data_IF_538290282885
#
_entry.id   IF_538290282885
#
_cell.length_a   1.000
_cell.length_b   1.000
_cell.length_c   1.000
_cell.angle_alpha   90.00
_cell.angle_beta   90.00
_cell.angle_gamma   90.00
#
_symmetry.space_group_name_H-M   'P 1'
#
loop_
_entity.id
_entity.type
_entity.pdbx_description
1 polymer ?
#
# COMPACT_ATOMS: atom_id res chain seq x y z
N UNK A 1 24.82 19.23 0.50
CA UNK A 1 25.39 18.06 -0.28
C UNK A 1 24.92 17.01 -0.06
N UNK A 2 25.10 15.98 1.49
CA UNK A 2 24.40 14.68 1.41
C UNK A 2 23.12 14.55 0.81
N UNK A 3 22.02 15.15 0.88
CA UNK A 3 20.56 15.07 0.28
C UNK A 3 20.38 14.87 -1.50
N UNK A 4 21.88 15.77 -1.73
CA UNK A 4 21.95 15.52 -3.39
C UNK A 4 22.71 14.32 -3.78
N UNK A 5 23.38 14.14 -2.92
CA UNK A 5 24.28 12.79 -3.45
C UNK A 5 23.29 11.42 -2.68
N UNK A 6 22.56 11.32 -1.92
CA UNK A 6 21.76 10.56 -1.66
C UNK A 6 21.01 10.43 -3.50
N UNK A 7 20.20 11.29 -3.54
CA UNK A 7 18.98 11.57 -4.67
C UNK A 7 20.24 11.13 -5.98
N UNK A 8 21.24 11.17 -6.05
CA UNK A 8 21.83 11.14 -7.06
C UNK A 8 22.27 9.24 -7.27
N UNK A 9 22.61 8.52 -6.22
CA UNK A 9 22.59 7.68 -5.80
C UNK A 9 21.60 6.63 -6.14
N UNK A 10 20.39 6.70 -5.25
CA UNK A 10 19.05 7.05 -5.29
C UNK A 10 18.29 6.45 -6.58
N UNK A 11 19.05 7.56 -7.46
CA UNK A 11 18.58 7.44 -8.92
C UNK A 11 18.96 6.20 -9.52
N UNK A 12 19.99 6.42 -9.51
CA UNK A 12 21.07 5.21 -10.15
C UNK A 12 20.52 3.40 -9.88
N UNK A 13 20.39 3.23 -8.86
CA UNK A 13 20.28 2.50 -7.72
C UNK A 13 18.92 1.83 -8.27
N UNK A 14 17.88 2.66 -8.36
CA UNK A 14 16.34 2.34 -8.52
C UNK A 14 16.57 2.39 -10.33
N UNK A 15 17.27 2.95 -11.08
CA UNK A 15 17.35 2.63 -12.65
C UNK A 15 17.92 1.25 -13.13
N UNK A 16 19.08 0.85 -12.57
CA UNK A 16 19.54 -0.65 -12.19
C UNK A 16 18.05 -1.59 -12.08
N UNK A 17 17.69 -1.02 -10.59
CA UNK A 17 16.58 -2.24 -10.33
C UNK A 17 15.22 -2.09 -11.78
N UNK A 18 14.63 -1.13 -12.21
CA UNK A 18 13.98 -0.90 -13.01
C UNK A 18 13.78 -1.71 -14.54
N UNK A 19 15.25 -1.72 -15.14
CA UNK A 19 15.70 -2.86 -16.27
C UNK A 19 15.62 -4.01 -15.28
N UNK A 20 16.52 -4.63 -14.61
CA UNK A 20 15.84 -6.07 -13.79
C UNK A 20 15.26 -6.15 -13.62
N UNK A 21 13.61 -5.58 -13.34
CA UNK A 21 12.33 -5.48 -13.32
C UNK A 21 12.06 -6.17 -14.50
N UNK A 22 12.33 -5.48 -15.48
CA UNK A 22 12.01 -5.87 -17.04
C UNK A 22 12.40 -7.44 -17.24
N UNK A 23 13.63 -7.66 -17.18
CA UNK A 23 14.10 -8.99 -17.53
C UNK A 23 13.56 -9.46 -16.61
N UNK A 24 13.28 -9.58 -15.14
CA UNK A 24 12.53 -10.46 -14.46
C UNK A 24 11.25 -10.81 -14.66
N UNK A 25 10.70 -9.82 -15.01
CA UNK A 25 8.87 -9.43 -15.42
C UNK A 25 8.73 -10.55 -16.84
N UNK A 26 9.53 -10.56 -17.90
CA UNK A 26 9.84 -11.14 -18.93
C UNK A 26 9.90 -12.91 -18.65
N UNK A 27 10.38 -13.19 -17.85
CA UNK A 27 11.50 -14.36 -17.49
C UNK A 27 11.02 -15.24 -16.70
N UNK A 28 10.14 -14.58 -15.61
CA UNK A 28 9.47 -15.37 -14.87
C UNK A 28 8.00 -15.62 -15.20
N UNK A 29 6.98 -14.36 -15.90
CA UNK A 29 5.69 -13.83 -16.08
C UNK A 29 4.97 -15.29 -16.43
N UNK A 30 5.81 -16.76 -17.23
CA UNK A 30 4.93 -18.24 -17.27
C UNK A 30 4.70 -18.59 -15.88
N UNK A 31 5.41 -18.87 -14.76
CA UNK A 31 5.72 -19.21 -13.69
C UNK A 31 5.20 -18.40 -12.08
N UNK A 32 5.72 -17.10 -11.95
CA UNK A 32 5.17 -16.18 -10.88
C UNK A 32 3.96 -16.00 -11.54
N UNK A 33 2.86 -16.54 -11.01
CA UNK A 33 1.39 -16.16 -11.05
C UNK A 33 1.25 -15.06 -10.25
N UNK A 34 1.84 -14.71 -8.86
CA UNK A 34 1.47 -13.83 -8.19
C UNK A 34 2.48 -12.37 -8.83
N UNK A 35 3.22 -12.73 -9.56
CA UNK A 35 4.71 -11.66 -9.97
C UNK A 35 5.53 -11.18 -8.33
N UNK A 36 6.06 -12.18 -7.68
CA UNK A 36 6.39 -12.23 -6.83
C UNK A 36 7.88 -11.67 -6.64
N UNK A 37 8.65 -11.88 -8.11
CA UNK A 37 9.80 -11.36 -8.02
C UNK A 37 10.10 -9.72 -8.32
N UNK A 38 8.67 -9.54 -9.15
CA UNK A 38 8.76 -7.92 -9.63
C UNK A 38 8.32 -7.58 -8.33
N UNK A 39 7.41 -7.83 -7.23
CA UNK A 39 7.11 -7.20 -5.93
C UNK A 39 8.19 -6.88 -5.70
N UNK A 40 9.28 -8.33 -5.01
CA UNK A 40 10.49 -8.04 -4.33
C UNK A 40 11.34 -6.75 -5.14
N UNK A 41 11.42 -6.69 -6.33
CA UNK A 41 12.49 -5.69 -6.87
C UNK A 41 11.98 -4.31 -7.01
N UNK A 42 10.46 -4.23 -6.72
CA UNK A 42 9.52 -2.94 -6.33
C UNK A 42 9.75 -2.74 -4.62
N UNK A 43 9.91 -3.42 -3.52
CA UNK A 43 10.46 -3.62 -2.63
C UNK A 43 12.04 -3.09 -2.69
N UNK A 44 12.80 -3.35 -3.24
CA UNK A 44 14.00 -2.88 -3.40
C UNK A 44 14.13 -1.20 -4.07
N UNK A 45 13.23 -0.73 -4.62
CA UNK A 45 13.24 0.33 -5.06
C UNK A 45 12.50 1.13 -4.17
N UNK A 46 11.96 0.74 -3.16
CA UNK A 46 11.26 1.19 -1.95
C UNK A 46 11.99 1.72 -0.96
N UNK A 47 13.22 0.09 -0.74
CA UNK A 47 13.58 0.40 0.69
C UNK A 47 14.86 1.38 -0.40
N UNK A 48 15.11 1.76 -1.01
CA UNK A 48 16.25 2.45 -1.70
C UNK A 48 15.76 3.75 -1.67
N UNK A 49 14.29 4.23 -1.92
CA UNK A 49 13.70 5.44 -1.84
C UNK A 49 13.16 6.20 -0.23
N UNK A 50 12.88 4.90 0.36
CA UNK A 50 12.80 5.10 1.51
C UNK A 50 13.47 4.78 3.17
N UNK A 51 14.61 3.57 2.80
CA UNK A 51 15.47 3.34 3.77
C UNK A 51 16.22 4.27 4.61
N UNK A 52 16.61 5.33 4.52
CA UNK A 52 16.88 6.42 5.15
C UNK A 52 16.39 6.95 6.46
N UNK A 53 14.84 6.92 5.51
CA UNK A 53 13.73 7.22 7.08
C UNK A 53 13.65 6.90 8.39
N UNK A 54 13.89 5.25 7.90
CA UNK A 54 13.95 3.91 9.07
C UNK A 54 12.43 4.00 9.27
N UNK A 55 11.94 2.50 8.48
CA UNK A 55 11.02 2.26 8.72
C UNK A 55 10.70 1.19 9.53
N UNK A 56 9.63 1.81 10.83
CA UNK A 56 9.48 0.94 12.02
C UNK A 56 7.89 -0.11 11.91
N UNK A 57 8.24 -1.36 11.54
CA UNK A 57 6.90 -1.97 11.54
C UNK A 57 6.62 -2.97 12.68
N UNK A 58 5.16 -1.82 13.43
CA UNK A 58 4.57 -2.44 14.65
C UNK A 58 3.44 -4.02 14.11
N UNK A 59 3.02 -4.87 14.68
CA UNK A 59 2.06 -5.44 14.88
C UNK A 59 2.19 -7.02 13.59
N UNK A 60 3.57 -7.14 13.34
CA UNK A 60 3.77 -7.64 11.81
C UNK A 60 3.41 -9.10 12.43
N UNK A 61 3.26 -9.65 13.24
CA UNK A 61 3.15 -10.67 14.29
C UNK A 61 1.49 -11.22 13.65
N UNK A 62 0.45 -10.32 13.61
CA UNK A 62 -0.97 -10.04 13.19
C UNK A 62 -1.14 -10.76 11.49
N UNK A 63 0.31 -10.85 10.80
CA UNK A 63 0.18 -11.13 9.38
C UNK A 63 0.17 -13.04 9.41
N UNK A 64 -0.65 -13.75 9.07
CA UNK A 64 -0.64 -14.65 8.28
C UNK A 64 -0.24 -14.84 6.96
N UNK A 65 1.23 -14.84 6.37
CA UNK A 65 2.05 -15.46 5.22
C UNK A 65 1.37 -15.97 4.16
N UNK A 66 0.70 -16.71 4.76
CA UNK A 66 0.61 -17.97 3.77
C UNK A 66 -1.52 -17.27 3.25
N UNK A 67 -2.24 -16.29 4.31
CA UNK A 67 -3.18 -15.41 3.81
C UNK A 67 -3.24 -14.20 2.64
N UNK A 68 -4.30 -14.36 1.73
CA UNK A 68 -4.33 -12.92 0.84
C UNK A 68 -5.36 -12.00 1.59
N UNK A 69 -4.98 -10.82 1.60
CA UNK A 69 -5.86 -10.09 2.66
C UNK A 69 -6.40 -8.77 1.22
N UNK A 70 -7.47 -8.33 2.07
CA UNK A 70 -8.06 -7.18 1.56
C UNK A 70 -6.80 -5.97 2.25
N UNK A 71 -6.01 -5.26 2.47
CA UNK A 71 -5.20 -4.54 3.33
C UNK A 71 -5.75 -3.06 2.79
N UNK A 72 -6.56 -2.63 4.32
CA UNK A 72 -6.37 -0.88 3.82
C UNK A 72 -6.02 0.05 4.95
N UNK A 73 -5.90 1.22 4.17
CA UNK A 73 -4.83 2.08 4.75
C UNK A 73 -5.31 2.99 4.76
N UNK A 74 -4.78 3.88 5.54
CA UNK A 74 -5.00 6.07 5.82
C UNK A 74 -3.94 5.90 4.53
N UNK A 75 -4.44 7.24 3.83
CA UNK A 75 -3.60 8.22 2.92
C UNK A 75 -4.14 9.57 3.23
N UNK A 76 -2.56 9.90 3.60
CA UNK A 76 -2.06 11.26 3.87
C UNK A 76 -1.04 11.96 2.63
N UNK A 77 0.20 10.78 2.33
CA UNK A 77 1.04 11.45 1.41
C UNK A 77 1.10 10.16 0.23
N UNK A 78 1.85 9.87 -0.87
CA UNK A 78 2.23 9.39 -2.29
C UNK A 78 3.18 8.54 -1.33
N UNK A 79 4.31 9.17 -0.35
CA UNK A 79 5.18 7.83 0.35
C UNK A 79 4.58 6.85 0.96
N UNK A 80 2.94 6.62 1.02
CA UNK A 80 2.41 5.77 1.82
C UNK A 80 2.40 4.35 1.34
N UNK A 81 2.18 4.55 -0.28
CA UNK A 81 2.25 3.64 -1.21
C UNK A 81 3.41 2.73 -1.18
N UNK A 82 4.79 3.73 -0.71
CA UNK A 82 6.35 2.92 -0.81
C UNK A 82 6.48 2.28 0.51
N UNK A 83 5.48 2.90 1.74
CA UNK A 83 6.32 2.99 3.03
C UNK A 83 6.16 1.13 3.30
N UNK A 84 4.59 0.49 3.02
CA UNK A 84 4.05 -0.59 3.41
C UNK A 84 4.55 -1.80 2.78
N UNK A 85 5.88 -1.52 2.06
CA UNK A 85 6.53 -2.78 1.23
C UNK A 85 7.63 -3.94 2.09
N UNK A 86 7.67 -3.51 3.46
CA UNK A 86 8.48 -4.00 4.77
C UNK A 86 7.28 -5.21 4.89
N UNK A 87 6.60 -5.19 4.47
CA UNK A 87 5.20 -6.20 5.03
C UNK A 87 5.54 -6.89 4.17
N UNK A 88 5.62 -8.49 5.21
CA UNK A 88 5.49 -9.87 4.47
C UNK A 88 4.38 -10.21 3.41
N UNK A 89 4.50 -9.68 2.67
CA UNK A 89 3.16 -10.15 1.73
C UNK A 89 3.10 -9.71 0.55
N UNK A 90 2.68 -10.76 -0.09
CA UNK A 90 2.35 -10.00 -2.27
C UNK A 90 1.05 -9.20 -1.72
N UNK A 91 1.32 -8.08 -2.74
CA UNK A 91 0.25 -7.15 -2.64
C UNK A 91 0.21 -6.58 -4.23
N UNK A 92 -1.03 -6.08 -4.69
CA UNK A 92 -1.27 -5.32 -5.29
C UNK A 92 -2.08 -3.56 -5.43
N UNK A 93 -1.55 -2.69 -5.72
CA UNK A 93 -1.99 -1.45 -5.21
C UNK A 93 -3.25 -1.37 -6.10
N UNK A 94 -4.48 -0.71 -5.93
CA UNK A 94 -4.84 0.05 -6.86
C UNK A 94 -4.82 1.19 -6.73
N UNK A 95 -4.94 1.82 -7.84
CA UNK A 95 -3.91 3.02 -8.54
C UNK A 95 -4.65 4.01 -9.30
N UNK A 96 -4.99 5.37 -9.59
CA UNK A 96 -5.10 6.16 -10.44
C UNK A 96 -4.50 6.16 -12.06
N UNK A 97 -5.39 6.15 -13.02
CA UNK A 97 -5.18 6.05 -14.48
C UNK A 97 -3.52 7.14 -14.61
N UNK A 98 -3.81 8.35 -14.24
CA UNK A 98 -2.91 9.29 -14.02
C UNK A 98 -1.53 9.17 -13.82
N UNK A 99 -1.51 8.22 -12.69
CA UNK A 99 0.36 7.96 -12.01
C UNK A 99 0.64 6.72 -13.27
N UNK A 100 -0.35 6.19 -13.89
CA UNK A 100 0.42 5.27 -15.03
C UNK A 100 1.16 6.17 -16.44
N UNK A 101 0.75 7.38 -16.33
CA UNK A 101 1.65 8.04 -17.30
C UNK A 101 2.58 8.73 -16.96
N UNK A 102 3.15 8.66 -15.86
CA UNK A 102 4.51 8.81 -15.57
C UNK A 102 5.29 7.38 -15.78
N UNK A 103 6.79 8.44 -16.64
CA UNK A 103 7.58 7.37 -17.02
C UNK A 103 8.32 6.36 -15.81
N UNK A 104 8.71 5.33 -16.53
CA UNK A 104 9.06 4.27 -15.29
C UNK A 104 8.09 3.61 -14.66
N UNK A 105 7.64 4.75 -13.38
CA UNK A 105 6.74 4.41 -12.67
C UNK A 105 5.48 3.63 -13.38
N UNK A 106 5.09 4.27 -14.17
CA UNK A 106 3.76 3.47 -14.82
C UNK A 106 3.72 2.13 -15.38
N UNK A 107 5.22 1.89 -15.92
CA UNK A 107 5.76 0.72 -16.17
C UNK A 107 5.85 -0.37 -15.07
N UNK A 108 6.55 0.20 -14.09
CA UNK A 108 6.94 -1.19 -13.35
C UNK A 108 5.37 -1.27 -12.44
N UNK A 109 4.57 -0.12 -11.90
CA UNK A 109 2.96 -0.49 -11.31
C UNK A 109 2.22 -1.43 -12.66
N UNK A 110 2.33 -1.58 -13.55
CA UNK A 110 2.20 -2.51 -15.41
C UNK A 110 2.97 -4.07 -14.52
N UNK A 111 4.13 -4.12 -14.43
CA UNK A 111 4.48 -5.17 -14.08
C UNK A 111 4.37 -5.84 -13.29
N UNK A 112 4.19 -4.97 -12.30
CA UNK A 112 4.30 -5.10 -10.87
C UNK A 112 2.34 -5.78 -10.99
N UNK A 113 1.45 -5.47 -11.43
CA UNK A 113 0.24 -5.86 -11.76
C UNK A 113 -0.85 -5.36 -10.94
N UNK A 114 -0.37 -4.27 -10.64
CA UNK A 114 -1.22 -2.93 -9.90
C UNK A 114 -2.74 -2.33 -10.67
N UNK A 115 -3.94 -2.43 -9.85
CA UNK A 115 -4.91 -2.10 -10.46
C UNK A 115 -5.00 -0.75 -10.98
N UNK A 116 -5.32 -0.50 -12.10
CA UNK A 116 -5.41 0.94 -12.88
C UNK A 116 -7.01 1.20 -12.73
N UNK A 117 -7.19 2.35 -12.15
CA UNK A 117 -8.79 2.62 -11.92
C UNK A 117 -8.99 4.38 -12.68
N UNK A 118 -9.80 4.48 -13.53
CA UNK A 118 -10.31 5.85 -13.63
C UNK A 118 -11.30 6.25 -12.57
N UNK A 119 -11.09 7.24 -12.11
CA UNK A 119 -11.86 7.92 -11.08
C UNK A 119 -12.93 8.68 -11.90
N UNK A 120 -13.15 9.16 -12.57
CA UNK A 120 -13.88 10.31 -13.46
C UNK A 120 -15.20 8.98 -13.60
N UNK A 121 -15.34 7.85 -13.53
CA UNK A 121 -16.47 6.45 -13.30
C UNK A 121 -16.29 6.08 -12.49
N UNK A 122 -17.34 6.77 -11.24
CA UNK A 122 -17.13 5.71 -9.83
C UNK A 122 -17.65 4.12 -10.01
N UNK A 123 -18.72 3.46 -10.84
CA UNK A 123 -18.98 2.28 -11.44
C UNK A 123 -18.09 1.58 -11.63
N UNK A 124 -17.45 2.38 -13.03
CA UNK A 124 -16.53 1.22 -14.03
C UNK A 124 -15.20 1.22 -12.81
N UNK A 125 -15.20 2.75 -11.96
CA UNK A 125 -13.54 1.82 -11.13
C UNK A 125 -13.70 0.55 -10.06
N UNK A 126 -15.63 0.90 -9.79
CA UNK A 126 -15.70 0.02 -8.67
C UNK A 126 -15.65 -1.76 -9.20
N UNK A 127 -16.42 -1.78 -10.61
CA UNK A 127 -16.39 -2.41 -11.03
C UNK A 127 -14.80 -3.44 -11.26
N UNK A 128 -14.14 -2.45 -12.30
CA UNK A 128 -12.28 -2.54 -12.09
C UNK A 128 -12.14 -3.39 -10.95
N UNK A 129 -12.14 -2.71 -9.83
CA UNK A 129 -11.63 -3.14 -8.83
C UNK A 129 -12.05 -4.48 -8.62
N UNK A 130 -13.22 -4.38 -8.31
CA UNK A 130 -13.73 -6.09 -7.90
C UNK A 130 -13.48 -7.19 -8.66
N UNK A 131 -13.18 -7.00 -10.09
CA UNK A 131 -12.92 -7.97 -11.08
C UNK A 131 -11.40 -8.38 -10.96
N UNK A 132 -10.46 -7.12 -10.87
CA UNK A 132 -9.09 -7.41 -10.93
C UNK A 132 -8.47 -8.31 -9.52
N UNK A 133 -9.31 -7.39 -8.57
CA UNK A 133 -9.07 -7.70 -7.47
C UNK A 133 -9.48 -9.13 -6.67
N UNK A 134 -10.59 -9.63 -7.11
CA UNK A 134 -10.65 -11.19 -7.15
C UNK A 134 -10.14 -12.13 -7.84
N UNK A 135 -9.56 -11.51 -9.24
CA UNK A 135 -8.11 -12.08 -9.90
C UNK A 135 -6.97 -12.36 -9.12
N UNK A 136 -6.87 -11.49 -8.88
CA UNK A 136 -5.63 -11.35 -7.00
C UNK A 136 -5.98 -11.81 -6.36
N UNK A 137 -6.58 -12.21 -5.93
CA UNK A 137 -6.97 -12.70 -4.29
C UNK A 137 -6.78 -14.28 -4.34
N UNK A 138 -7.67 -14.64 -5.52
CA UNK A 138 -7.55 -16.37 -6.21
C UNK A 138 -5.90 -16.76 -6.30
N UNK A 139 -5.30 -15.85 -6.98
CA UNK A 139 -4.12 -16.20 -7.07
C UNK A 139 -3.08 -16.25 -5.90
N UNK A 140 -3.78 -15.91 -4.95
CA UNK A 140 -3.11 -15.47 -3.45
C UNK A 140 -2.08 -14.53 -3.11
N UNK A 141 -2.60 -13.50 -3.99
CA UNK A 141 -1.70 -11.86 -3.79
C UNK A 141 -2.52 -11.06 -2.76
N UNK A 142 -2.50 -10.27 -1.77
CA UNK A 142 -3.05 -9.46 -1.58
C UNK A 142 -3.89 -8.13 -2.29
N UNK A 143 -4.53 -7.45 -1.59
CA UNK A 143 -4.74 -6.21 -2.69
C UNK A 143 -5.26 -5.19 -1.48
N UNK A 144 -4.31 -3.73 -2.09
CA UNK A 144 -3.77 -2.75 -0.96
C UNK A 144 -4.62 -1.58 -1.69
N UNK A 145 -5.71 -1.20 -0.54
CA UNK A 145 -6.57 -0.32 -1.16
C UNK A 145 -6.68 1.45 -0.09
N UNK A 146 -6.19 2.30 -0.73
CA UNK A 146 -6.66 3.54 0.52
C UNK A 146 -8.23 3.42 0.66
N UNK A 147 -9.50 3.09 1.32
CA UNK A 147 -10.16 3.27 1.45
C UNK A 147 -10.99 4.54 1.42
N UNK A 148 -10.10 5.35 1.74
CA UNK A 148 -10.76 7.05 1.67
C UNK A 148 -11.05 7.56 0.12
N UNK A 149 -10.19 6.99 -1.12
CA UNK A 149 -10.50 7.41 -2.11
C UNK A 149 -9.49 8.42 -2.16
N UNK A 150 -9.38 9.46 -1.79
CA UNK A 150 -8.09 10.48 -1.86
C UNK A 150 -6.99 10.87 -0.55
N UNK A 151 -6.64 11.68 -0.75
CA UNK A 151 -5.21 12.13 0.64
C UNK A 151 -6.08 12.67 1.59
N UNK A 152 -6.05 12.57 2.66
CA UNK A 152 -6.17 13.29 3.42
C UNK A 152 -5.46 14.59 3.83
N UNK A 153 -6.21 15.78 3.65
CA UNK A 153 -5.44 17.13 4.17
C UNK A 153 -4.97 17.57 5.52
N UNK A 154 -5.75 17.11 6.36
CA UNK A 154 -5.44 17.56 8.27
C UNK A 154 -4.41 16.50 8.64
N UNK A 155 -4.07 15.22 7.73
CA UNK A 155 -3.64 14.26 8.19
C UNK A 155 -4.30 12.81 9.18
N UNK A 156 -6.13 13.34 9.42
CA UNK A 156 -7.18 12.89 9.98
C UNK A 156 -7.69 11.62 9.08
N UNK A 157 -8.06 10.37 9.75
CA UNK A 157 -8.82 9.06 9.17
C UNK A 157 -9.91 9.62 8.69
N UNK A 158 -10.39 10.34 7.56
CA UNK A 158 -12.35 10.04 7.06
C UNK A 158 -13.00 9.01 6.86
N UNK A 159 -13.82 9.33 6.52
CA UNK A 159 -15.10 8.28 5.99
C UNK A 159 -14.24 7.11 4.96
N UNK A 160 -14.47 6.11 5.10
CA UNK A 160 -14.16 4.89 4.47
C UNK A 160 -16.03 4.64 3.25
N UNK A 161 -15.33 4.56 1.91
CA UNK A 161 -15.90 3.55 0.80
C UNK A 161 -15.92 2.25 1.06
N UNK A 162 -17.41 1.93 0.52
CA UNK A 162 -17.52 0.55 1.17
C UNK A 162 -16.80 -0.09 -0.34
N UNK A 163 -16.06 0.06 -1.28
CA UNK A 163 -15.57 -0.49 -2.18
C UNK A 163 -14.38 -1.85 -2.14
N UNK A 164 -13.58 -1.87 -0.82
CA UNK A 164 -12.88 -2.54 -0.19
C UNK A 164 -13.59 -3.94 0.84
N UNK A 165 -14.21 -3.16 1.19
CA UNK A 165 -15.16 -4.12 2.23
C UNK A 165 -15.68 -5.35 1.46
N UNK A 166 -16.09 -4.55 0.52
CA UNK A 166 -17.22 -5.53 -0.72
C UNK A 166 -16.35 -6.41 -1.54
N UNK A 167 -15.36 -5.46 -1.99
CA UNK A 167 -14.46 -6.99 -2.31
C UNK A 167 -14.34 -8.45 -1.34
N UNK A 168 -13.65 -8.00 -0.14
CA UNK A 168 -13.59 -8.51 0.96
C UNK A 168 -14.21 -9.70 1.22
N UNK A 169 -15.90 -9.12 1.26
CA UNK A 169 -16.71 -9.86 1.97
C UNK A 169 -16.80 -10.95 0.50
N UNK A 170 -16.89 -10.57 -0.47
CA UNK A 170 -17.26 -11.11 -2.27
C UNK A 170 -15.93 -12.29 -2.18
N UNK A 171 -14.56 -12.16 -1.78
CA UNK A 171 -13.85 -12.67 -2.06
C UNK A 171 -13.65 -13.76 -1.05
N UNK A 172 -14.34 -13.67 0.20
CA UNK A 172 -14.15 -14.43 1.74
C UNK A 172 -13.06 -14.35 2.16
N UNK A 173 -12.28 -13.20 1.80
CA UNK A 173 -10.81 -12.90 2.89
C UNK A 173 -11.38 -12.23 3.96
N UNK A 174 -10.13 -12.33 4.39
CA UNK A 174 -10.00 -11.28 6.01
C UNK A 174 -9.25 -9.80 5.62
N UNK A 175 -9.55 -8.95 6.21
CA UNK A 175 -9.36 -7.47 6.01
C UNK A 175 -8.17 -7.13 7.31
N UNK A 176 -6.92 -6.49 6.36
CA UNK A 176 -5.83 -6.04 7.09
C UNK A 176 -6.01 -4.70 7.74
N UNK A 177 -6.35 -3.93 8.67
CA UNK A 177 -6.07 -2.96 8.62
C UNK A 177 -4.85 -2.24 8.82
N UNK A 178 -4.25 -1.35 8.20
CA UNK A 178 -3.27 -0.87 8.27
C UNK A 178 -2.98 0.59 8.44
N UNK A 179 -2.21 1.12 10.06
CA UNK A 179 -1.63 2.59 10.02
C UNK A 179 -0.47 3.21 9.53
N UNK A 180 -0.37 3.83 8.88
CA UNK A 180 1.03 4.31 8.14
C UNK A 180 0.81 6.31 8.95
N UNK A 181 2.13 6.42 9.57
CA UNK A 181 2.23 7.75 10.13
C UNK A 181 3.56 8.03 10.04
N UNK A 182 3.64 9.25 9.44
CA UNK A 182 5.09 10.46 9.21
C UNK A 182 5.44 9.93 8.26
N UNK A 183 4.83 10.43 6.90
CA UNK A 183 4.79 9.95 5.40
C UNK A 183 4.67 11.40 5.05
N UNK A 184 4.13 12.17 5.95
CA UNK A 184 3.82 13.64 5.40
C UNK A 184 4.73 14.45 5.76
N UNK A 185 5.69 14.52 6.62
CA UNK A 185 7.16 15.06 6.96
C UNK A 185 8.20 14.65 6.75
N UNK A 186 8.33 14.25 5.45
CA UNK A 186 9.73 13.30 4.93
C UNK A 186 10.85 14.49 4.22
N UNK A 187 9.61 15.41 4.01
CA UNK A 187 10.95 16.87 3.09
C UNK A 187 10.95 17.64 4.26
N UNK A 188 11.92 18.84 4.24
CA UNK A 188 12.05 20.14 4.57
C UNK A 188 12.01 21.34 3.28
N UNK A 189 11.07 21.70 3.15
CA UNK A 189 10.56 22.54 2.17
C UNK A 189 10.69 21.57 0.54
N UNK A 190 11.13 22.08 -0.63
CA UNK A 190 11.02 21.23 -1.57
C UNK A 190 12.04 20.67 -2.07
N UNK A 191 13.28 20.60 -1.43
CA UNK A 191 14.55 19.55 -1.43
C UNK A 191 15.54 18.92 -0.66
N UNK A 192 14.87 19.68 0.27
CA UNK A 192 15.55 19.01 1.27
C UNK A 192 15.16 17.50 2.39
N UNK A 193 15.92 16.86 2.97
CA UNK A 193 15.07 15.65 3.36
C UNK A 193 15.21 15.80 4.92
N UNK A 194 14.32 15.27 5.65
CA UNK A 194 14.04 15.70 7.00
C UNK A 194 14.61 14.07 7.59
N UNK A 195 15.73 14.14 7.44
CA UNK A 195 16.69 13.35 7.85
C UNK A 195 15.98 12.42 9.93
N UNK A 196 15.68 13.57 10.50
CA UNK A 196 14.88 13.27 11.99
C UNK A 196 13.84 12.24 11.63
N UNK A 197 12.80 12.17 10.79
CA UNK A 197 11.70 11.85 10.43
C UNK A 197 11.81 10.18 10.44
N UNK A 198 10.68 9.41 10.95
CA UNK A 198 11.00 7.98 11.21
C UNK A 198 9.16 7.85 10.91
N UNK A 199 8.92 6.69 9.92
CA UNK A 199 7.49 6.42 9.13
C UNK A 199 7.83 5.13 10.40
N UNK A 200 6.21 4.93 10.53
CA UNK A 200 5.42 3.98 11.64
C UNK A 200 4.43 3.64 10.81
N UNK A 201 4.85 1.85 10.55
CA UNK A 201 3.64 0.77 10.30
C UNK A 201 2.98 0.12 11.05
N UNK A 202 1.57 0.41 12.09
CA UNK A 202 0.98 -0.63 12.29
C UNK A 202 -0.17 -1.28 11.74
N UNK A 203 0.26 -2.50 11.58
CA UNK A 203 -0.76 -3.57 11.59
C UNK A 203 -1.77 -3.79 12.63
N UNK A 204 -2.53 -4.53 12.35
CA UNK A 204 -3.98 -3.91 13.52
C UNK A 204 -4.16 -5.50 13.13
N UNK A 205 -5.20 -5.98 14.08
CA UNK A 205 -5.44 -7.61 13.93
C UNK A 205 -6.36 -7.68 12.95
N UNK A 206 -6.14 -8.66 12.20
CA UNK A 206 -7.30 -8.54 10.93
C UNK A 206 -8.67 -8.86 11.24
N UNK A 207 -9.68 -8.34 11.01
CA UNK A 207 -11.07 -8.71 10.84
C UNK A 207 -11.36 -9.75 9.95
N UNK A 208 -11.73 -11.25 10.94
CA UNK A 208 -11.77 -12.49 10.37
C UNK A 208 -12.55 -12.64 9.34
N UNK A 209 -12.48 -13.84 8.09
CA UNK A 209 -12.95 -13.98 6.93
C UNK A 209 -14.17 -14.09 7.49
N UNK A 210 -14.89 -15.07 8.54
CA UNK A 210 -15.88 -14.92 8.89
C UNK A 210 -17.25 -13.84 9.56
N UNK A 211 -16.21 -13.03 10.06
CA UNK A 211 -16.86 -11.55 10.44
C UNK A 211 -17.18 -10.67 9.61
N UNK A 212 -16.44 -10.68 8.27
CA UNK A 212 -16.35 -10.03 6.92
C UNK A 212 -17.69 -10.57 6.28
N UNK A 213 -17.84 -12.28 6.05
CA UNK A 213 -19.08 -12.32 5.53
C UNK A 213 -20.46 -12.76 6.14
N UNK A 214 -20.18 -12.78 7.11
CA UNK A 214 -21.53 -12.89 8.69
C UNK A 214 -21.85 -11.31 8.61
N UNK A 215 -21.43 -10.60 9.14
CA UNK A 215 -21.39 -8.44 9.42
C UNK A 215 -21.88 -7.64 8.56
N UNK A 216 -23.17 -7.33 8.37
CA UNK A 216 -23.09 -6.01 7.93
C UNK A 216 -22.09 -5.24 7.24
N UNK A 217 -21.45 -5.09 5.98
CA UNK A 217 -20.59 -4.13 5.51
C UNK A 217 -20.30 -2.87 5.92
N UNK A 218 -21.51 -1.87 6.82
CA UNK A 218 -21.30 -0.65 7.18
C UNK A 218 -20.80 -0.75 8.48
N UNK A 219 -21.35 -1.86 9.30
CA UNK A 219 -20.66 -2.36 10.76
C UNK A 219 -19.21 -2.69 10.59
N UNK A 220 -19.03 -3.21 9.73
CA UNK A 220 -17.58 -3.78 9.79
C UNK A 220 -16.70 -2.50 9.11
N UNK A 221 -17.05 -1.67 8.57
CA UNK A 221 -15.80 -0.53 8.21
C UNK A 221 -16.00 0.48 9.39
N UNK A 222 -17.17 0.34 9.61
CA UNK A 222 -17.12 1.57 11.06
C UNK A 222 -16.38 1.23 12.21
N UNK A 223 -16.38 -0.12 12.65
CA UNK A 223 -15.24 -0.74 13.00
C UNK A 223 -13.87 -0.66 13.21
N UNK A 224 -13.20 -1.23 11.79
CA UNK A 224 -12.13 -1.04 11.08
C UNK A 224 -11.66 0.40 11.07
N UNK A 225 -12.56 1.40 10.64
CA UNK A 225 -12.16 2.89 10.53
C UNK A 225 -11.79 3.31 12.11
N UNK A 226 -12.51 3.36 12.96
CA UNK A 226 -12.58 3.13 14.29
C UNK A 226 -11.54 2.95 14.97
N UNK A 227 -10.80 1.54 14.80
CA UNK A 227 -9.45 1.02 15.27
C UNK A 227 -8.49 1.42 14.81
N UNK A 228 -8.54 2.03 13.25
CA UNK A 228 -7.70 2.70 12.50
C UNK A 228 -7.24 4.11 13.31
N UNK A 229 -8.10 4.63 13.47
CA UNK A 229 -7.94 6.45 14.20
C UNK A 229 -7.86 6.55 15.15
N UNK A 230 -8.02 5.15 16.20
CA UNK A 230 -7.21 5.00 18.01
C UNK A 230 -5.75 4.66 17.34
N UNK A 231 -5.70 3.81 16.66
CA UNK A 231 -3.97 3.23 16.72
C UNK A 231 -3.60 4.29 16.52
N UNK A 232 -3.51 5.50 15.10
CA UNK A 232 -3.29 6.55 14.84
C UNK A 232 -2.91 7.62 15.73
N UNK A 233 -4.10 7.41 16.89
CA UNK A 233 -4.02 8.63 18.21
C UNK A 233 -2.88 8.18 18.68
N UNK A 234 -2.51 7.02 18.96
CA UNK A 234 -1.77 5.78 20.17
C UNK A 234 -0.41 6.41 19.41
N UNK A 235 -0.42 6.18 18.18
CA UNK A 235 1.17 6.20 17.01
C UNK A 235 1.51 8.10 17.80
N UNK A 236 0.56 8.80 17.20
CA UNK A 236 1.12 10.72 17.50
C UNK A 236 1.08 10.83 19.18
N UNK A 237 0.56 10.30 20.00
CA UNK A 237 0.93 10.23 21.48
C UNK A 237 2.25 9.96 22.05
N UNK A 238 2.39 8.32 20.99
CA UNK A 238 4.16 8.13 21.57
C UNK A 238 5.02 8.62 20.90
N UNK A 239 4.80 9.80 20.29
CA UNK A 239 5.97 10.49 19.42
C UNK A 239 6.10 11.22 20.20
N UNK A 240 5.60 11.83 20.64
CA UNK A 240 5.67 12.98 21.69
C UNK A 240 6.61 13.38 23.14
N UNK A 241 6.31 11.67 23.17
CA UNK A 241 7.51 11.62 24.33
C UNK A 241 8.76 11.32 23.73
#
# INVERSE_FOLDING_TARGET
>A
MLSLIYYVLATIICFVLYLLSWIAYFLTLPFDKRRVVVHFLSKLITDTVLGIFGRHVVGAENIDRKQAYVIVINHVSMMDIMSIYPLPLVFKWVSKREVYKIPMVGRLLYMHGDIVINRASTKEAMQLVHTRGMEWLKKGASVSIFPEGTRSKDGEIHNFKAGAFILAKDAEVPILPVVVEGTDNMTRGRFFMNWKNRITIKVLPPVSKQDVVERPIKEVMTDVRQQMVDALAELRANKKK
#
